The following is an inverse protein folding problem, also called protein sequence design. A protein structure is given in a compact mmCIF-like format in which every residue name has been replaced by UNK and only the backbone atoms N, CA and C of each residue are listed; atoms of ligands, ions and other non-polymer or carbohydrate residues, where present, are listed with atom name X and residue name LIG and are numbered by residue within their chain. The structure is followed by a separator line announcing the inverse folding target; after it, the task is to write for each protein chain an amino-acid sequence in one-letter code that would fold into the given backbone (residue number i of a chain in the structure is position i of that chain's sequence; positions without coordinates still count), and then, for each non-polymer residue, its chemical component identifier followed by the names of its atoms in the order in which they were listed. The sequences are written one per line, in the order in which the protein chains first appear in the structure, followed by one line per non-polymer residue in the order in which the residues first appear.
data_IF_815713865051
#
_entry.id   IF_815713865051
#
_cell.length_a   1.000
_cell.length_b   1.000
_cell.length_c   1.000
_cell.angle_alpha   90.00
_cell.angle_beta   90.00
_cell.angle_gamma   90.00
#
_symmetry.space_group_name_H-M   'P 1'
#
loop_
_entity.id
_entity.type
_entity.pdbx_description
1 polymer ?
#
# COMPACT_ATOMS: atom_id res chain seq x y z
N UNK A 1 -7.93 46.41 -7.12
CA UNK A 1 -8.86 45.15 -6.88
C UNK A 1 -8.20 43.75 -7.64
N UNK A 2 -8.85 43.87 -8.85
CA UNK A 2 -8.61 42.73 -9.83
C UNK A 2 -7.30 41.78 -9.98
N UNK A 3 -6.36 42.30 -9.16
CA UNK A 3 -4.94 41.87 -8.95
C UNK A 3 -4.42 41.47 -7.92
N UNK A 4 -5.12 42.08 -6.77
CA UNK A 4 -5.34 41.62 -5.10
C UNK A 4 -6.42 40.23 -4.85
N UNK A 5 -7.20 40.42 -5.91
CA UNK A 5 -7.90 38.92 -5.71
C UNK A 5 -7.22 37.88 -6.13
N UNK A 6 -6.15 38.00 -7.18
CA UNK A 6 -5.45 36.62 -7.94
C UNK A 6 -4.23 36.43 -7.10
N UNK A 7 -3.43 37.76 -6.30
CA UNK A 7 -2.51 37.23 -5.05
C UNK A 7 -2.94 36.26 -4.09
N UNK A 8 -3.83 36.97 -3.58
CA UNK A 8 -4.92 35.88 -2.58
C UNK A 8 -5.04 35.06 -2.85
N UNK A 9 -6.19 34.09 -4.20
CA UNK A 9 -5.56 32.73 -4.29
C UNK A 9 -4.84 32.20 -4.41
N UNK A 10 -3.57 32.89 -5.12
CA UNK A 10 -2.11 31.98 -5.26
C UNK A 10 -1.88 31.62 -3.53
N UNK A 11 -2.17 32.86 -2.96
CA UNK A 11 -1.28 32.38 -1.46
C UNK A 11 -2.21 31.47 -0.40
N UNK A 12 -3.87 31.22 -1.12
CA UNK A 12 -4.12 30.20 -0.51
C UNK A 12 -4.00 28.63 -0.61
N UNK A 13 -3.65 28.17 -1.96
CA UNK A 13 -2.97 27.37 -2.74
C UNK A 13 -1.86 26.87 -1.68
N UNK A 14 -0.87 27.58 -1.15
CA UNK A 14 0.78 27.24 -0.59
C UNK A 14 0.57 26.92 0.81
N UNK A 15 -0.85 26.56 1.28
CA UNK A 15 -0.91 26.33 2.88
C UNK A 15 -1.96 24.81 2.76
N UNK A 16 -1.90 24.33 1.40
CA UNK A 16 -2.24 22.80 1.79
C UNK A 16 -1.20 21.73 2.03
N UNK A 17 -1.35 20.91 3.73
CA UNK A 17 -0.90 20.11 4.00
C UNK A 17 -1.55 18.77 3.35
N UNK A 18 -1.19 18.17 2.55
CA UNK A 18 -2.22 17.13 1.92
C UNK A 18 -1.95 15.90 2.75
N UNK A 19 -2.84 15.64 3.31
CA UNK A 19 -2.99 14.16 4.15
C UNK A 19 -4.25 13.45 2.77
N UNK A 20 -3.86 11.87 3.32
CA UNK A 20 -5.13 11.46 2.36
C UNK A 20 -6.57 10.27 3.03
N UNK A 21 -7.55 11.02 2.82
CA UNK A 21 -8.28 9.82 2.86
C UNK A 21 -9.48 9.09 2.12
N UNK A 22 -8.69 7.64 1.90
CA UNK A 22 -9.58 7.13 1.17
C UNK A 22 -10.80 6.02 1.58
N UNK A 23 -12.18 6.21 1.19
CA UNK A 23 -13.42 5.09 2.08
C UNK A 23 -13.62 5.74 2.83
N UNK A 24 -13.47 7.04 3.56
CA UNK A 24 -13.89 7.55 4.54
C UNK A 24 -13.56 9.27 4.39
N UNK A 25 -15.28 10.12 5.13
CA UNK A 25 -14.52 11.15 4.75
C UNK A 25 -13.99 12.43 5.79
N UNK A 26 -13.04 11.82 6.67
CA UNK A 26 -12.04 12.39 7.50
C UNK A 26 -11.18 11.47 7.61
N UNK A 27 -9.96 11.73 8.85
CA UNK A 27 -8.88 11.29 8.73
C UNK A 27 -9.40 10.99 10.27
N UNK A 28 -8.46 9.68 11.13
CA UNK A 28 -8.13 9.37 12.36
C UNK A 28 -7.71 10.96 13.17
N UNK A 29 -8.51 10.92 13.84
CA UNK A 29 -8.40 12.22 14.81
C UNK A 29 -7.60 11.93 16.17
N UNK A 30 -6.70 13.03 16.66
CA UNK A 30 -5.92 12.82 18.12
C UNK A 30 -7.25 12.46 19.13
N UNK A 31 -6.63 11.65 19.80
CA UNK A 31 -7.36 11.21 21.46
C UNK A 31 -7.29 12.54 22.59
N UNK A 32 -8.18 12.72 23.65
CA UNK A 32 -8.33 13.77 23.93
C UNK A 32 -6.10 13.78 24.88
N UNK A 33 -5.71 14.96 24.92
CA UNK A 33 -6.27 16.43 25.79
C UNK A 33 -6.82 16.91 24.02
N UNK A 34 -6.78 16.50 22.74
CA UNK A 34 -6.93 17.09 22.23
C UNK A 34 -8.22 18.20 21.46
N UNK A 35 -8.38 19.03 20.82
CA UNK A 35 -9.77 19.26 20.87
C UNK A 35 -10.59 18.58 19.82
N UNK A 36 -12.24 17.89 20.49
CA UNK A 36 -12.89 16.68 19.33
C UNK A 36 -12.47 17.48 17.90
N UNK A 37 -12.30 16.28 17.24
CA UNK A 37 -12.13 16.66 15.83
C UNK A 37 -10.32 16.75 15.35
N UNK A 38 -10.03 17.25 15.81
CA UNK A 38 -8.48 17.27 15.58
C UNK A 38 -7.99 16.14 14.97
N UNK A 39 -7.90 16.22 13.62
CA UNK A 39 -7.30 15.56 12.38
C UNK A 39 -5.69 15.22 12.99
N UNK A 40 -5.17 13.65 13.53
CA UNK A 40 -3.88 13.37 13.56
C UNK A 40 -2.91 13.61 12.67
N UNK A 41 -1.99 14.43 12.45
CA UNK A 41 -1.25 15.15 11.58
C UNK A 41 -0.14 14.66 11.10
N UNK A 42 0.14 12.54 11.72
CA UNK A 42 1.46 12.25 11.40
C UNK A 42 1.15 10.79 11.00
N UNK A 43 -0.32 10.66 9.73
CA UNK A 43 -1.19 10.29 8.90
C UNK A 43 -1.03 10.88 7.94
N UNK A 44 0.45 10.28 6.49
CA UNK A 44 -0.22 10.49 5.50
C UNK A 44 -1.15 9.99 4.71
N UNK A 45 -1.24 9.02 4.92
CA UNK A 45 -2.44 8.10 4.04
C UNK A 45 -3.37 7.02 4.74
N UNK A 46 -4.16 7.08 5.50
CA UNK A 46 -5.69 6.30 5.64
C UNK A 46 -6.56 5.78 4.82
N UNK A 47 -7.72 4.74 4.80
CA UNK A 47 -8.06 3.61 4.92
C UNK A 47 -9.86 3.70 5.62
N UNK A 48 -10.65 3.61 5.16
CA UNK A 48 -11.94 3.52 5.88
C UNK A 48 -12.07 2.57 6.48
N UNK A 49 -12.42 2.53 7.61
CA UNK A 49 -13.20 1.63 8.45
C UNK A 49 -13.47 0.32 7.91
N UNK A 50 -13.47 -0.85 8.52
CA UNK A 50 -13.68 -2.09 8.13
C UNK A 50 -15.50 -2.31 8.90
N UNK A 51 -16.11 -2.65 7.73
CA UNK A 51 -17.45 -3.29 7.27
C UNK A 51 -17.41 -4.49 7.36
N UNK A 52 -18.77 -4.97 8.62
CA UNK A 52 -18.81 -6.20 8.73
C UNK A 52 -18.79 -7.46 6.97
N UNK A 53 -18.34 -8.02 6.95
CA UNK A 53 -18.19 -9.08 5.84
C UNK A 53 -17.87 -8.42 4.36
N UNK A 54 -16.62 -7.21 4.58
CA UNK A 54 -16.84 -6.52 3.75
C UNK A 54 -14.82 -5.72 4.11
N UNK A 55 -14.43 -6.96 4.18
CA UNK A 55 -13.09 -6.66 4.83
C UNK A 55 -12.45 -6.04 3.14
N UNK A 56 -11.76 -5.22 3.76
CA UNK A 56 -10.60 -4.81 2.06
C UNK A 56 -9.00 -4.30 2.58
N UNK A 57 -8.12 -5.21 1.64
CA UNK A 57 -6.80 -4.87 2.00
C UNK A 57 -6.10 -3.41 0.72
N UNK A 58 -4.61 -3.44 0.74
CA UNK A 58 -4.24 -2.76 0.58
C UNK A 58 -3.26 -3.53 -0.64
N UNK A 59 -3.88 -3.84 -1.56
CA UNK A 59 -3.01 -4.40 -3.09
C UNK A 59 -1.59 -3.83 -3.25
N UNK A 60 -0.67 -4.87 -3.32
CA UNK A 60 0.42 -4.06 -3.78
C UNK A 60 0.50 -4.16 -5.55
N UNK A 61 1.45 -3.19 -6.07
CA UNK A 61 1.80 -3.73 -7.55
C UNK A 61 2.41 -4.88 -7.90
N UNK A 62 2.09 -5.34 -8.83
CA UNK A 62 3.11 -6.78 -9.48
C UNK A 62 4.33 -6.09 -9.94
N UNK A 63 5.26 -6.93 -9.86
CA UNK A 63 6.74 -6.30 -10.66
C UNK A 63 7.04 -7.87 -11.29
N UNK A 64 7.00 -7.82 -12.27
CA UNK A 64 7.49 -8.62 -13.16
C UNK A 64 8.77 -8.85 -14.17
N UNK A 65 9.58 -7.26 -14.29
CA UNK A 65 10.68 -7.51 -14.83
C UNK A 65 11.92 -7.13 -13.57
N UNK A 66 12.96 -7.48 -13.68
CA UNK A 66 14.31 -7.71 -12.92
C UNK A 66 14.55 -6.48 -13.29
N UNK A 67 14.03 -5.22 -13.65
CA UNK A 67 14.82 -3.88 -14.23
C UNK A 67 13.91 -2.99 -13.03
N UNK A 68 12.55 -3.31 -12.97
CA UNK A 68 11.80 -2.54 -11.76
C UNK A 68 12.74 -2.84 -10.44
N UNK A 69 12.74 -4.29 -10.12
CA UNK A 69 13.80 -4.39 -8.98
C UNK A 69 14.59 -3.67 -8.89
N UNK A 70 16.11 -3.53 -9.86
CA UNK A 70 17.06 -2.31 -9.67
C UNK A 70 16.78 -0.91 -9.62
N UNK A 71 15.70 -0.43 -9.81
CA UNK A 71 15.71 1.20 -9.49
C UNK A 71 14.70 1.04 -7.94
N UNK A 72 14.71 -0.20 -6.95
CA UNK A 72 13.66 0.19 -5.94
C UNK A 72 14.71 0.64 -4.77
N UNK A 73 14.13 1.81 -4.07
CA UNK A 73 15.27 2.04 -2.54
C UNK A 73 14.46 1.33 -1.60
N UNK A 74 15.66 1.47 -0.56
CA UNK A 74 15.13 1.25 0.56
C UNK A 74 13.82 1.77 1.24
N UNK A 75 12.92 1.04 1.92
CA UNK A 75 11.39 1.22 2.04
C UNK A 75 10.41 0.41 0.99
N UNK A 76 10.67 0.18 0.07
CA UNK A 76 10.33 -0.33 -1.44
C UNK A 76 9.22 -1.76 -1.02
N UNK A 77 8.04 -1.58 -1.09
CA UNK A 77 7.71 -3.13 -1.30
C UNK A 77 6.69 -3.59 -2.57
N UNK A 78 7.04 -4.71 -2.72
CA UNK A 78 6.65 -4.84 -3.97
C UNK A 78 5.80 -6.75 -3.93
N UNK A 79 4.80 -7.45 -4.50
CA UNK A 79 4.62 -8.82 -5.16
C UNK A 79 5.86 -8.91 -6.14
N UNK A 80 6.39 -9.65 -6.29
CA UNK A 80 7.12 -10.28 -7.30
C UNK A 80 6.89 -11.36 -8.00
N UNK A 81 6.56 -11.29 -9.26
CA UNK A 81 5.42 -12.60 -9.92
C UNK A 81 6.50 -13.33 -10.21
N UNK A 82 8.03 -13.46 -9.89
CA UNK A 82 9.24 -14.26 -10.59
C UNK A 82 9.08 -15.65 -9.41
N UNK A 83 8.29 -15.30 -7.87
CA UNK A 83 8.68 -16.30 -7.25
C UNK A 83 7.45 -16.43 -5.95
N UNK A 84 6.23 -15.63 -6.32
CA UNK A 84 5.32 -15.20 -5.67
C UNK A 84 5.02 -14.83 -4.71
N UNK A 85 6.03 -14.04 -4.12
CA UNK A 85 6.54 -13.30 -2.84
C UNK A 85 6.15 -11.81 -3.07
N UNK A 86 5.67 -11.62 -1.94
CA UNK A 86 5.45 -9.95 -1.32
C UNK A 86 7.15 -9.74 -0.33
N UNK A 87 8.19 -8.93 -1.28
CA UNK A 87 9.45 -8.42 -0.32
C UNK A 87 9.38 -6.76 0.29
N UNK A 88 10.24 -6.87 0.58
CA UNK A 88 10.48 -5.48 1.52
C UNK A 88 11.74 -5.26 1.27
N UNK A 89 12.49 -4.14 0.74
CA UNK A 89 13.75 -3.65 0.90
C UNK A 89 14.42 -3.11 1.94
N UNK A 90 14.61 -4.13 2.30
CA UNK A 90 15.61 -3.57 3.72
C UNK A 90 16.81 -3.31 3.17
N UNK A 91 17.20 -2.40 2.76
CA UNK A 91 18.55 -1.34 2.58
C UNK A 91 18.94 -1.39 0.82
N UNK A 92 20.22 -0.87 1.02
CA UNK A 92 20.73 0.01 -0.51
C UNK A 92 21.33 -1.12 -0.89
N UNK A 93 21.60 -2.45 -1.09
CA UNK A 93 22.36 -3.77 -1.55
C UNK A 93 21.12 -4.22 -2.70
N UNK A 94 21.53 -4.43 -3.62
CA UNK A 94 20.42 -5.27 -5.00
C UNK A 94 19.64 -6.50 -4.01
N UNK A 95 20.48 -7.18 -3.30
CA UNK A 95 20.12 -8.24 -2.24
C UNK A 95 19.44 -8.40 -1.23
N UNK A 96 19.43 -6.95 -0.65
CA UNK A 96 18.82 -6.74 0.58
C UNK A 96 17.21 -6.52 0.28
N UNK A 97 16.27 -7.67 0.01
CA UNK A 97 15.17 -7.75 0.39
C UNK A 97 15.13 -9.03 0.87
N UNK A 98 13.24 -8.74 1.75
CA UNK A 98 13.13 -9.60 2.83
C UNK A 98 12.01 -10.19 2.81
N UNK A 99 11.92 -11.45 2.49
CA UNK A 99 10.28 -11.85 2.23
C UNK A 99 9.53 -11.80 3.10
N UNK A 100 8.26 -10.79 3.16
CA UNK A 100 7.30 -11.15 3.93
C UNK A 100 5.93 -11.69 3.49
N UNK A 101 6.24 -13.25 2.76
CA UNK A 101 5.32 -14.24 2.46
C UNK A 101 6.14 -15.08 2.48
N UNK A 102 5.54 -16.72 2.62
CA UNK A 102 6.76 -17.62 1.92
C UNK A 102 5.61 -18.12 1.12
N UNK A 103 5.87 -19.66 0.35
CA UNK A 103 5.85 -20.65 -0.27
C UNK A 103 6.03 -21.27 0.28
N UNK A 104 5.31 -22.49 1.03
CA UNK A 104 5.30 -23.10 1.75
C UNK A 104 4.90 -24.81 0.87
N UNK A 105 5.70 -25.92 1.28
CA UNK A 105 5.49 -26.97 0.58
C UNK A 105 4.55 -28.22 1.82
N UNK A 106 3.73 -28.31 1.50
CA UNK A 106 2.79 -29.70 2.17
C UNK A 106 3.12 -31.07 1.66
N UNK A 107 3.16 -31.94 2.34
CA UNK A 107 3.30 -32.87 1.90
C UNK A 107 2.13 -33.69 1.20
N UNK A 108 1.84 -34.28 -0.27
CA UNK A 108 0.81 -34.24 -0.85
C UNK A 108 -0.17 -35.32 -0.18
N UNK A 109 -1.18 -35.15 -0.23
CA UNK A 109 -2.12 -34.63 -1.37
C UNK A 109 -2.51 -33.27 -0.87
N UNK A 110 -2.33 -32.52 -0.29
CA UNK A 110 -2.90 -30.99 0.16
C UNK A 110 -1.25 -30.35 -1.07
N UNK A 111 -2.40 -29.66 -2.15
CA UNK A 111 -2.60 -28.72 -2.79
C UNK A 111 -0.92 -27.80 -2.31
N UNK A 112 0.05 -27.59 -3.88
CA UNK A 112 1.25 -26.37 -3.71
C UNK A 112 0.53 -25.60 -2.63
N UNK A 113 1.56 -24.55 -2.20
CA UNK A 113 0.87 -23.46 -1.22
C UNK A 113 1.97 -22.08 -1.87
N UNK A 114 2.56 -22.54 -3.33
CA UNK A 114 2.51 -21.43 -3.91
C UNK A 114 2.17 -20.38 -3.74
N UNK A 115 2.21 -19.51 -3.71
CA UNK A 115 1.68 -18.36 -4.27
C UNK A 115 0.92 -17.84 -5.96
N UNK A 116 0.48 -17.07 -6.21
CA UNK A 116 -0.72 -17.43 -7.68
C UNK A 116 -1.25 -15.85 -7.94
N UNK A 117 -1.00 -15.42 -9.48
CA UNK A 117 -1.47 -14.61 -9.71
C UNK A 117 -1.50 -14.59 -11.26
N UNK A 118 -2.73 -13.74 -11.20
CA UNK A 118 -3.27 -14.10 -12.50
C UNK A 118 -2.92 -12.37 -13.36
N UNK A 119 -1.51 -12.62 -13.76
CA UNK A 119 -0.88 -11.21 -14.37
C UNK A 119 -1.76 -11.06 -15.70
N UNK A 120 -2.56 -11.51 -15.99
CA UNK A 120 -3.09 -10.99 -17.61
C UNK A 120 -4.51 -9.95 -17.50
N UNK A 121 -4.73 -9.84 -15.90
CA UNK A 121 -5.99 -8.62 -15.64
C UNK A 121 -5.00 -7.54 -15.80
N UNK A 122 -4.27 -7.35 -16.20
CA UNK A 122 -3.60 -5.84 -16.39
C UNK A 122 -2.81 -6.00 -17.60
N UNK A 123 -3.19 -6.66 -18.97
CA UNK A 123 -2.85 -6.95 -20.11
C UNK A 123 -3.85 -5.93 -21.18
N UNK A 124 -5.34 -5.84 -20.11
CA UNK A 124 -6.08 -5.16 -21.81
C UNK A 124 -7.27 -4.05 -20.39
N UNK A 125 -7.27 -3.37 -21.11
CA UNK A 125 -8.84 -2.59 -20.55
C UNK A 125 -9.54 -1.89 -21.69
N UNK A 126 -10.81 -2.34 -21.78
CA UNK A 126 -11.75 -2.78 -22.51
C UNK A 126 -11.30 -2.72 -24.11
N UNK A 127 -10.47 -4.19 -24.46
CA UNK A 127 -10.08 -4.48 -25.44
C UNK A 127 -9.08 -3.83 -25.73
N UNK A 128 -8.29 -2.32 -25.02
CA UNK A 128 -7.12 -1.94 -25.79
C UNK A 128 -6.21 -2.83 -24.87
N UNK A 129 -5.26 -3.12 -25.47
CA UNK A 129 -3.65 -3.41 -24.70
C UNK A 129 -3.39 -2.10 -23.58
N UNK A 130 -2.80 -2.45 -22.57
CA UNK A 130 -2.01 -1.55 -22.12
C UNK A 130 -0.95 -2.03 -22.00
N UNK A 131 -0.06 -0.55 -21.81
CA UNK A 131 1.08 -0.31 -21.75
C UNK A 131 1.84 0.51 -20.04
N UNK A 132 2.83 -0.25 -19.22
CA UNK A 132 3.07 0.32 -18.92
C UNK A 132 3.86 1.89 -18.92
N UNK A 133 3.48 2.66 -17.79
CA UNK A 133 4.32 3.50 -18.07
C UNK A 133 5.47 4.22 -16.50
N UNK A 134 6.79 3.65 -16.98
CA UNK A 134 7.70 3.33 -16.14
C UNK A 134 7.76 4.76 -15.71
N UNK A 135 7.72 5.90 -15.78
CA UNK A 135 7.81 7.13 -15.24
C UNK A 135 6.44 7.29 -14.50
N UNK A 136 5.30 6.50 -14.11
CA UNK A 136 4.21 6.99 -13.55
C UNK A 136 4.57 7.00 -12.10
N UNK A 137 4.36 7.89 -11.49
CA UNK A 137 4.38 8.40 -9.61
C UNK A 137 3.29 9.00 -9.32
N UNK A 138 3.04 8.88 -7.92
CA UNK A 138 1.86 9.26 -6.82
C UNK A 138 2.75 9.80 -6.00
N UNK A 139 3.35 10.97 -5.78
CA UNK A 139 3.62 11.15 -4.09
C UNK A 139 2.69 11.67 -3.17
N UNK A 140 2.78 11.49 -2.11
CA UNK A 140 2.21 12.00 -0.87
C UNK A 140 3.17 12.96 -0.26
N UNK A 141 3.30 14.00 0.27
CA UNK A 141 4.00 14.91 1.02
C UNK A 141 4.71 15.71 -0.04
N UNK A 142 6.29 15.90 0.64
CA UNK A 142 6.80 16.57 -0.57
C UNK A 142 7.51 16.24 -1.64
N UNK A 143 7.33 16.08 -2.91
CA UNK A 143 7.48 15.37 -4.15
C UNK A 143 9.17 15.26 -4.27
N UNK A 144 10.26 14.25 -4.12
CA UNK A 144 11.16 14.02 -4.85
C UNK A 144 11.54 13.36 -6.07
N UNK A 145 12.46 12.70 -6.26
CA UNK A 145 13.14 11.72 -7.55
C UNK A 145 13.18 10.87 -6.93
N UNK A 146 12.58 10.62 -5.52
CA UNK A 146 12.47 8.98 -5.04
C UNK A 146 11.66 7.89 -5.82
N UNK A 147 12.25 7.26 -6.73
CA UNK A 147 11.21 5.89 -7.77
C UNK A 147 10.10 5.02 -7.10
N UNK A 148 8.97 5.03 -7.78
CA UNK A 148 8.02 4.18 -6.99
C UNK A 148 6.55 4.44 -7.35
N UNK A 149 5.60 3.92 -7.60
CA UNK A 149 4.08 4.26 -8.15
C UNK A 149 3.61 4.70 -7.43
N UNK A 150 3.71 4.71 -5.86
CA UNK A 150 3.08 5.55 -4.78
C UNK A 150 4.00 5.63 -3.46
N UNK A 151 4.70 6.82 -3.42
CA UNK A 151 5.35 7.62 -2.82
C UNK A 151 5.21 8.19 -1.82
N UNK A 152 5.58 7.66 0.01
CA UNK A 152 5.36 8.56 1.26
C UNK A 152 6.45 9.05 1.42
N UNK A 153 6.52 10.49 1.46
CA UNK A 153 8.14 11.08 1.26
C UNK A 153 7.64 12.33 2.35
N UNK A 154 6.53 12.35 3.29
CA UNK A 154 6.50 12.81 4.74
C UNK A 154 7.83 12.19 5.45
N UNK A 155 8.70 12.87 6.05
CA UNK A 155 9.56 12.16 6.93
C UNK A 155 9.01 11.87 8.44
N UNK A 156 8.07 12.12 9.45
CA UNK A 156 7.18 12.41 9.70
C UNK A 156 5.48 12.16 9.50
N UNK A 157 5.22 11.30 8.80
CA UNK A 157 3.82 10.74 9.12
C UNK A 157 4.01 9.47 8.42
N UNK A 158 2.87 8.50 8.68
CA UNK A 158 2.83 6.97 8.02
C UNK A 158 0.99 7.26 7.38
N UNK A 159 1.43 6.08 6.46
CA UNK A 159 0.03 5.29 6.05
C UNK A 159 -0.19 4.87 7.20
N UNK A 160 -2.26 4.52 7.57
CA UNK A 160 -2.43 3.53 8.00
C UNK A 160 -3.34 2.49 6.99
N UNK A 161 -2.54 1.68 7.41
CA UNK A 161 -3.01 0.32 6.43
C UNK A 161 -4.42 -0.17 6.92
N UNK A 162 -5.27 -0.56 5.68
CA UNK A 162 -6.85 -1.05 6.37
C UNK A 162 -6.54 -2.02 6.92
N UNK A 163 -7.73 -1.63 8.42
CA UNK A 163 -7.93 -2.28 9.58
C UNK A 163 -8.70 -3.64 9.47
N UNK A 164 -8.50 -4.89 9.57
CA UNK A 164 -9.56 -5.97 9.69
C UNK A 164 -9.27 -6.65 10.92
N UNK A 165 -10.17 -7.32 11.48
CA UNK A 165 -10.01 -7.98 12.32
C UNK A 165 -9.71 -9.64 11.57
N UNK A 166 -9.01 -9.98 12.02
CA UNK A 166 -9.02 -11.48 11.23
C UNK A 166 -9.28 -11.83 10.02
N UNK A 167 -7.75 -10.99 9.43
CA UNK A 167 -8.52 -10.66 7.97
C UNK A 167 -8.37 -11.95 6.85
N UNK A 168 -7.85 -13.24 7.35
CA UNK A 168 -8.17 -14.26 6.90
C UNK A 168 -9.10 -15.01 6.94
N UNK A 169 -10.03 -14.79 7.82
CA UNK A 169 -11.48 -14.75 7.77
C UNK A 169 -12.91 -13.72 7.62
N UNK A 170 -12.23 -12.60 7.05
CA UNK A 170 -12.99 -11.40 6.86
C UNK A 170 -12.68 -10.85 5.56
N UNK A 171 -11.73 -11.17 4.62
CA UNK A 171 -10.96 -10.87 3.60
C UNK A 171 -11.86 -11.92 2.78
N UNK A 172 -13.42 -11.87 1.93
CA UNK A 172 -13.30 -12.40 1.21
C UNK A 172 -12.53 -12.94 -0.53
N UNK A 173 -12.01 -13.67 -1.18
CA UNK A 173 -11.07 -14.30 -2.03
C UNK A 173 -10.01 -13.13 -2.45
N UNK A 174 -9.46 -12.51 -1.11
CA UNK A 174 -7.92 -11.58 -1.49
C UNK A 174 -7.28 -11.81 -2.63
N UNK A 175 -6.56 -10.59 -3.55
CA UNK A 175 -6.07 -10.39 -4.61
C UNK A 175 -4.11 -10.52 -3.84
N UNK A 176 -3.54 -11.26 -5.20
CA UNK A 176 -2.32 -11.88 -4.46
C UNK A 176 -1.26 -10.35 -4.53
N UNK A 177 -0.53 -10.48 -3.63
CA UNK A 177 -0.04 -8.62 -2.71
C UNK A 177 -1.13 -8.09 -1.97
N UNK A 178 -2.14 -8.94 -1.27
CA UNK A 178 -3.11 -7.59 -0.36
C UNK A 178 -2.62 -7.55 1.25
N UNK A 179 -1.86 -6.72 1.33
CA UNK A 179 -1.42 -6.17 2.89
C UNK A 179 -2.77 -5.03 3.45
N UNK A 180 -2.78 -6.13 4.89
CA UNK A 180 -3.92 -5.42 5.41
C UNK A 180 -3.38 -5.38 7.46
N UNK A 181 -3.97 -4.30 8.10
CA UNK A 181 -3.64 -4.80 9.97
C UNK A 181 -4.60 -5.61 10.51
N UNK A 182 -4.32 -6.70 10.74
CA UNK A 182 -5.06 -7.38 11.50
C UNK A 182 -5.41 -6.92 13.24
N UNK A 183 -6.42 -6.06 13.73
CA UNK A 183 -6.88 -5.58 14.64
C UNK A 183 -6.82 -6.90 15.68
N UNK A 184 -7.27 -8.01 15.57
CA UNK A 184 -7.36 -8.75 16.94
C UNK A 184 -6.29 -9.44 17.55
N UNK A 185 -4.95 -8.92 16.18
CA UNK A 185 -4.21 -9.73 16.45
C UNK A 185 -2.20 -8.68 16.24
N UNK A 186 -2.89 -7.48 16.19
CA UNK A 186 -2.58 -6.10 16.24
C UNK A 186 -0.68 -6.65 15.45
N UNK A 187 -0.88 -6.88 14.30
CA UNK A 187 -0.04 -7.61 13.64
C UNK A 187 -0.69 -7.51 11.98
N UNK A 188 0.62 -7.26 11.26
CA UNK A 188 0.89 -7.01 9.80
C UNK A 188 0.22 -8.59 9.09
N UNK A 189 -0.92 -8.52 8.14
CA UNK A 189 -1.18 -9.59 7.74
C UNK A 189 -1.33 -9.45 6.08
N UNK A 190 -0.09 -10.06 5.80
CA UNK A 190 -0.03 -10.28 4.18
C UNK A 190 -0.35 -11.45 3.35
N UNK A 191 -0.92 -11.06 2.23
CA UNK A 191 -1.17 -12.59 1.35
C UNK A 191 -0.60 -12.95 -0.12
N UNK A 192 -0.63 -13.85 -0.33
CA UNK A 192 0.51 -14.26 -1.72
C UNK A 192 -0.12 -14.64 -2.96
N UNK A 193 -1.85 -14.71 -2.73
CA UNK A 193 -2.28 -15.61 -3.69
C UNK A 193 -3.06 -17.08 -3.23
N UNK A 194 -2.25 -16.99 -2.09
CA UNK A 194 -2.53 -18.77 -1.89
C UNK A 194 -2.27 -18.99 -0.20
N UNK A 195 -1.42 -18.32 0.74
CA UNK A 195 -1.28 -17.99 1.79
C UNK A 195 -1.18 -16.93 2.40
N UNK A 196 -2.03 -16.85 3.67
CA UNK A 196 -1.44 -15.23 4.64
C UNK A 196 -0.54 -16.13 5.21
N UNK A 197 0.30 -14.55 5.47
CA UNK A 197 1.68 -14.52 6.06
C UNK A 197 1.38 -13.46 7.19
N UNK A 198 2.05 -13.59 8.77
CA UNK A 198 1.18 -13.25 9.90
C UNK A 198 2.94 -12.26 10.48
N UNK A 199 3.33 -10.66 10.60
CA UNK A 199 4.10 -10.39 11.41
C UNK A 199 3.99 -9.46 12.18
N UNK A 200 4.29 -9.84 13.79
CA UNK A 200 4.55 -9.41 14.94
C UNK A 200 5.44 -8.21 14.86
N UNK A 201 5.04 -6.77 15.76
CA UNK A 201 6.52 -6.34 15.86
C UNK A 201 7.18 -7.10 17.45
#
# INVERSE_FOLDING_TARGET
MKNILKIAFLFIAASASAQVAIGKSSLTTLPLPAPAGTPNPSISLEFGDYVVNQGKGFVLPWTTAAMDKAAAVEGTIIYDTTDFIVKYKNGTAATSWVALTKNESAPAPINSTQGVVDTTLQDTFNGVALADSPTAKTSIGTPTSVPGILVLEDANKAMILPKVPSPHLNISNPEPGTMVYDTVKQQLAVFNGKVWSFWKP
#
